data_IF_649180595875
#
_entry.id   IF_649180595875
#
_cell.length_a   1.000
_cell.length_b   1.000
_cell.length_c   1.000
_cell.angle_alpha   90.00
_cell.angle_beta   90.00
_cell.angle_gamma   90.00
#
_symmetry.space_group_name_H-M   'P 1'
#
loop_
_entity.id
_entity.type
_entity.pdbx_description
1 polymer ?
#
# COMPACT_ATOMS: atom_id res chain seq x y z
N UNK A 1 -55.81 25.92 -32.94
CA UNK A 1 -54.86 25.44 -32.77
C UNK A 1 -54.23 24.98 -31.29
N UNK A 2 -54.29 23.49 -31.21
CA UNK A 2 -53.91 22.53 -30.05
C UNK A 2 -52.35 22.79 -29.57
N UNK A 3 -52.48 23.42 -28.17
CA UNK A 3 -51.74 23.31 -27.32
C UNK A 3 -51.01 22.27 -26.99
N UNK A 4 -49.87 21.91 -27.04
CA UNK A 4 -48.81 20.64 -26.73
C UNK A 4 -48.13 20.54 -25.16
N UNK A 5 -49.10 20.54 -24.32
CA UNK A 5 -48.43 20.14 -23.26
C UNK A 5 -47.32 18.67 -23.46
N UNK A 6 -45.97 19.07 -22.67
CA UNK A 6 -44.86 18.46 -23.07
C UNK A 6 -44.76 17.82 -21.66
N UNK A 7 -44.94 16.67 -20.94
CA UNK A 7 -44.57 16.57 -19.55
C UNK A 7 -43.11 16.52 -19.32
N UNK A 8 -42.57 17.36 -18.36
CA UNK A 8 -41.44 17.51 -18.25
C UNK A 8 -40.91 15.94 -16.85
N UNK A 9 -40.05 15.32 -18.18
CA UNK A 9 -40.20 13.67 -17.29
C UNK A 9 -39.06 14.41 -16.26
N UNK A 10 -38.92 14.01 -15.21
CA UNK A 10 -38.02 14.18 -13.72
C UNK A 10 -37.22 13.44 -14.42
N UNK A 11 -35.87 13.36 -14.49
CA UNK A 11 -34.64 12.01 -15.11
C UNK A 11 -34.19 12.45 -13.43
N UNK A 12 -34.67 11.26 -12.84
CA UNK A 12 -34.19 11.22 -11.32
C UNK A 12 -32.43 10.74 -11.31
N UNK A 13 -31.60 11.91 -11.09
CA UNK A 13 -30.42 11.98 -10.67
C UNK A 13 -30.00 10.59 -10.29
N UNK A 14 -29.65 9.14 -10.47
CA UNK A 14 -29.07 7.80 -9.46
C UNK A 14 -27.63 7.87 -9.99
N UNK A 15 -26.95 9.29 -8.77
CA UNK A 15 -25.79 9.19 -8.34
C UNK A 15 -25.17 7.99 -8.17
N UNK A 16 -24.23 7.30 -9.07
CA UNK A 16 -23.82 5.93 -8.34
C UNK A 16 -22.77 6.09 -7.24
N UNK A 17 -22.92 5.36 -5.80
CA UNK A 17 -22.62 5.49 -4.78
C UNK A 17 -20.60 5.04 -4.93
N UNK A 18 -19.87 5.71 -5.67
CA UNK A 18 -18.89 5.43 -5.40
C UNK A 18 -17.82 6.49 -4.90
N UNK A 19 -18.63 7.41 -3.82
CA UNK A 19 -17.50 8.20 -3.05
C UNK A 19 -17.03 8.46 -1.67
N UNK A 20 -16.93 7.00 -0.83
CA UNK A 20 -17.40 6.31 0.36
C UNK A 20 -16.40 5.96 1.03
N UNK A 21 -15.11 5.91 0.28
CA UNK A 21 -14.00 4.96 0.78
C UNK A 21 -13.07 5.79 1.18
N UNK A 22 -12.48 6.91 0.44
CA UNK A 22 -11.18 8.02 1.13
C UNK A 22 -11.91 8.80 2.78
N UNK A 23 -12.66 8.85 2.12
CA UNK A 23 -13.50 9.62 3.84
C UNK A 23 -13.25 9.18 5.01
N UNK A 24 -13.44 7.63 5.19
CA UNK A 24 -13.29 7.05 6.24
C UNK A 24 -12.09 6.68 7.07
N UNK A 25 -10.79 6.34 6.20
CA UNK A 25 -9.39 5.74 6.53
C UNK A 25 -9.04 6.99 7.02
N UNK A 26 -9.11 8.44 6.37
CA UNK A 26 -8.54 9.77 6.47
C UNK A 26 -9.32 10.17 8.25
N UNK A 27 -10.89 9.78 8.19
CA UNK A 27 -11.46 10.68 9.07
C UNK A 27 -10.67 10.07 10.43
N UNK A 28 -11.05 8.78 10.43
CA UNK A 28 -10.34 7.36 11.87
C UNK A 28 -8.44 7.89 11.41
N UNK A 29 -7.90 8.08 10.89
CA UNK A 29 -6.09 8.37 10.87
C UNK A 29 -6.14 9.81 11.26
N UNK A 30 -6.53 10.72 10.85
CA UNK A 30 -6.47 11.98 11.12
C UNK A 30 -6.56 12.29 12.71
N UNK A 31 -7.11 11.34 13.54
CA UNK A 31 -7.48 11.33 15.28
C UNK A 31 -6.34 10.31 15.92
N UNK A 32 -5.93 9.24 15.43
CA UNK A 32 -4.83 8.07 15.52
C UNK A 32 -3.38 8.87 15.51
N UNK A 33 -3.12 8.91 14.25
CA UNK A 33 -2.44 9.48 13.40
C UNK A 33 -1.83 10.31 12.53
N UNK A 34 -2.21 11.69 12.91
CA UNK A 34 -2.80 13.21 12.30
C UNK A 34 -1.02 13.13 11.45
N UNK A 35 -0.05 12.98 11.66
CA UNK A 35 1.38 12.90 10.99
C UNK A 35 1.34 12.11 9.61
N UNK A 36 0.81 10.95 9.26
CA UNK A 36 0.34 9.88 8.22
C UNK A 36 -0.35 10.94 7.02
N UNK A 37 -1.74 11.25 7.82
CA UNK A 37 -2.35 12.14 6.93
C UNK A 37 -2.11 13.34 6.36
N UNK A 38 -1.56 13.85 7.13
CA UNK A 38 -0.48 15.04 6.99
C UNK A 38 0.37 14.51 6.02
N UNK A 39 0.84 14.01 6.27
CA UNK A 39 2.13 13.29 4.81
C UNK A 39 1.66 12.80 3.65
N UNK A 40 0.40 12.64 3.57
CA UNK A 40 -0.28 11.88 2.78
C UNK A 40 -1.02 12.93 1.68
N UNK A 41 -1.17 13.85 2.62
CA UNK A 41 -2.04 15.03 2.16
C UNK A 41 -1.25 16.55 1.24
N UNK A 42 0.52 16.52 1.50
CA UNK A 42 1.10 16.74 1.11
C UNK A 42 1.72 16.68 -0.17
N UNK A 43 1.68 15.02 -0.52
CA UNK A 43 1.92 14.22 -1.39
C UNK A 43 1.07 14.65 -2.93
N UNK A 44 1.96 14.16 -4.21
CA UNK A 44 1.35 14.13 -5.40
C UNK A 44 0.07 13.35 -5.21
N UNK A 45 0.33 11.55 -4.88
CA UNK A 45 -0.83 11.09 -4.70
C UNK A 45 -2.04 11.89 -3.80
N UNK A 46 -2.20 12.23 -2.73
CA UNK A 46 -3.31 13.36 -2.24
C UNK A 46 -3.84 13.80 -3.60
N UNK A 47 -3.03 14.84 -4.37
CA UNK A 47 -3.41 15.96 -5.11
C UNK A 47 -4.55 14.86 -6.77
N UNK A 48 -3.63 13.85 -6.98
CA UNK A 48 -4.54 13.23 -7.49
C UNK A 48 -5.25 11.71 -7.17
N UNK A 49 -5.86 12.23 -6.46
CA UNK A 49 -6.73 11.66 -5.36
C UNK A 49 -6.90 9.91 -5.28
N UNK A 50 -5.35 9.81 -5.01
CA UNK A 50 -5.46 8.70 -4.66
C UNK A 50 -4.78 8.23 -3.20
N UNK A 51 -6.01 7.16 -2.55
CA UNK A 51 -6.48 7.10 -1.32
C UNK A 51 -5.51 5.98 -0.84
N UNK A 52 -5.76 6.19 0.31
CA UNK A 52 -5.13 5.33 1.19
C UNK A 52 -4.93 3.39 0.70
N UNK A 53 -6.96 3.13 0.69
CA UNK A 53 -7.64 2.07 0.38
C UNK A 53 -6.68 1.16 -1.04
N UNK A 54 -6.17 2.46 -1.89
CA UNK A 54 -5.50 1.95 -3.30
C UNK A 54 -4.28 1.01 -2.86
N UNK A 55 -3.64 1.98 -2.04
CA UNK A 55 -2.41 0.90 -1.66
C UNK A 55 -3.04 0.00 -0.26
N UNK A 56 -3.25 -0.13 0.64
CA UNK A 56 -3.39 -0.68 1.31
C UNK A 56 -4.33 -1.48 1.56
N UNK A 57 -5.31 -1.44 0.53
CA UNK A 57 -6.85 -2.24 0.55
C UNK A 57 -8.24 -2.08 1.55
N UNK A 58 -8.70 -2.87 1.65
CA UNK A 58 -10.18 -2.86 1.88
C UNK A 58 -10.53 -3.20 3.31
N UNK A 59 -9.78 -4.38 3.76
CA UNK A 59 -10.65 -5.45 4.30
C UNK A 59 -9.44 -5.15 6.39
N UNK A 60 -9.15 -3.81 6.00
CA UNK A 60 -8.86 -3.15 7.87
C UNK A 60 -10.26 -1.95 7.36
N UNK A 61 -10.61 -1.99 8.62
CA UNK A 61 -12.09 -1.19 9.18
C UNK A 61 -12.13 -0.75 10.83
N UNK A 62 -11.37 -1.09 11.62
CA UNK A 62 -11.26 -0.45 12.34
C UNK A 62 -9.77 -0.97 13.81
N UNK A 63 -9.43 -0.75 14.86
CA UNK A 63 -8.26 -0.84 15.66
C UNK A 63 -8.20 -2.42 15.84
N UNK A 64 -9.08 -3.15 15.80
CA UNK A 64 -9.01 -4.48 16.21
C UNK A 64 -8.20 -5.59 14.75
N UNK A 65 -8.67 -5.02 13.84
CA UNK A 65 -8.63 -6.08 12.48
C UNK A 65 -7.19 -4.84 11.65
N UNK A 66 -5.83 -4.22 12.42
CA UNK A 66 -5.36 -3.30 11.26
C UNK A 66 -4.49 -4.73 10.87
N UNK A 67 -4.09 -5.39 11.37
CA UNK A 67 -3.13 -6.77 10.74
C UNK A 67 -3.85 -7.06 8.99
N UNK A 68 -4.82 -6.45 9.26
CA UNK A 68 -5.24 -6.62 7.84
C UNK A 68 -5.02 -5.88 6.54
N UNK A 69 -4.74 -4.52 7.20
CA UNK A 69 -4.01 -3.84 5.69
C UNK A 69 -2.87 -4.30 4.98
N UNK A 70 -2.98 -3.76 4.14
CA UNK A 70 -1.95 -4.63 3.10
C UNK A 70 -0.64 -3.56 3.34
N UNK A 71 0.06 -4.25 2.95
CA UNK A 71 1.42 -3.34 3.06
C UNK A 71 1.89 -3.54 1.47
N UNK A 72 2.15 -2.46 1.22
CA UNK A 72 2.77 -1.90 -0.62
C UNK A 72 3.77 -2.76 -0.95
N UNK A 73 3.84 -3.41 -2.28
CA UNK A 73 4.53 -3.96 -2.92
C UNK A 73 4.54 -3.32 -4.15
N UNK A 74 5.91 -3.44 -4.68
CA UNK A 74 6.25 -2.45 -6.40
C UNK A 74 4.84 -3.30 -7.11
N UNK A 75 4.76 -3.96 -6.91
CA UNK A 75 3.57 -4.80 -7.51
C UNK A 75 2.22 -3.52 -7.28
N UNK A 76 1.67 -3.75 -6.30
CA UNK A 76 1.01 -2.59 -5.77
C UNK A 76 1.12 -0.86 -6.44
N UNK A 77 2.28 -0.70 -7.17
CA UNK A 77 2.71 0.68 -7.97
C UNK A 77 2.63 0.23 -8.82
N UNK A 78 2.66 -1.03 -9.74
CA UNK A 78 2.92 -1.37 -11.05
C UNK A 78 1.57 -1.35 -11.87
N UNK A 79 0.37 -0.94 -11.32
CA UNK A 79 -0.87 -0.82 -11.46
C UNK A 79 -0.91 0.22 -12.34
N UNK A 80 -0.18 1.73 -11.60
CA UNK A 80 -0.49 3.07 -12.13
C UNK A 80 1.18 3.67 -12.78
N UNK A 81 2.37 2.66 -12.53
CA UNK A 81 4.12 3.29 -12.39
C UNK A 81 4.88 1.93 -13.06
N UNK A 82 4.20 1.43 -14.20
CA UNK A 82 4.82 0.07 -15.17
C UNK A 82 5.97 0.17 -15.13
N UNK A 83 6.54 1.67 -15.78
CA UNK A 83 8.10 1.82 -16.36
C UNK A 83 8.95 1.65 -15.16
N UNK A 84 8.40 2.56 -13.94
CA UNK A 84 9.46 2.57 -12.59
C UNK A 84 9.38 1.04 -12.29
N UNK A 85 8.82 0.38 -12.07
CA UNK A 85 8.66 -1.02 -11.48
C UNK A 85 9.63 -1.71 -11.99
N UNK A 86 9.29 -1.84 -13.56
CA UNK A 86 10.33 -2.41 -14.33
C UNK A 86 11.77 -2.12 -14.24
N UNK A 87 11.95 -0.98 -14.35
CA UNK A 87 13.12 0.11 -13.77
C UNK A 87 13.91 -0.88 -12.70
N UNK A 88 12.99 -0.63 -11.70
CA UNK A 88 13.28 -0.94 -10.34
C UNK A 88 13.74 -2.72 -10.30
N UNK A 89 13.05 -3.34 -10.71
CA UNK A 89 13.27 -4.73 -11.05
C UNK A 89 14.06 -5.25 -11.49
N UNK A 90 14.73 -4.08 -12.56
CA UNK A 90 15.98 -4.82 -13.86
C UNK A 90 17.33 -4.48 -12.63
N UNK A 91 17.20 -3.55 -11.56
CA UNK A 91 18.14 -2.73 -10.79
C UNK A 91 18.83 -3.98 -9.70
N UNK A 92 19.64 -3.57 -9.28
CA UNK A 92 20.09 -4.04 -8.04
C UNK A 92 19.67 -3.89 -6.73
N UNK A 93 18.92 -2.79 -6.38
CA UNK A 93 17.97 -2.81 -5.36
C UNK A 93 17.29 -3.72 -5.09
N UNK A 94 16.66 -4.58 -6.87
CA UNK A 94 15.32 -5.00 -6.07
C UNK A 94 16.32 -6.92 -6.01
N UNK A 95 17.34 -6.72 -6.28
CA UNK A 95 18.10 -8.15 -6.07
C UNK A 95 18.64 -8.01 -4.23
N UNK A 96 18.45 -6.98 -3.62
CA UNK A 96 19.19 -6.94 -2.04
C UNK A 96 18.82 -7.86 -1.41
N UNK A 97 17.79 -8.13 -1.06
CA UNK A 97 17.33 -9.02 -0.40
C UNK A 97 18.05 -10.72 -0.45
N UNK A 98 18.33 -10.87 -1.72
CA UNK A 98 18.91 -12.21 -1.70
C UNK A 98 20.19 -11.94 -2.08
N UNK A 99 20.80 -10.68 -2.46
CA UNK A 99 22.14 -10.49 -2.36
C UNK A 99 22.76 -10.79 -0.95
N UNK A 100 21.91 -9.56 0.15
CA UNK A 100 22.48 -10.21 1.39
C UNK A 100 22.29 -11.60 1.87
N UNK A 101 21.37 -12.42 1.81
CA UNK A 101 20.65 -13.76 2.34
C UNK A 101 21.97 -15.01 1.41
N UNK A 102 22.74 -14.49 0.27
CA UNK A 102 24.19 -15.11 -0.42
C UNK A 102 24.91 -15.29 0.07
N UNK A 103 25.37 -14.18 1.08
CA UNK A 103 26.74 -14.00 2.22
C UNK A 103 26.45 -15.46 3.20
N UNK A 104 27.86 -16.12 3.00
CA UNK A 104 27.95 -17.23 3.56
C UNK A 104 27.40 -17.18 5.08
N UNK A 105 27.86 -16.14 5.48
CA UNK A 105 27.60 -15.75 7.07
C UNK A 105 26.12 -15.18 7.60
N UNK A 106 25.01 -14.74 6.39
CA UNK A 106 24.25 -13.83 7.26
C UNK A 106 23.44 -14.43 7.71
N UNK A 107 22.98 -16.00 8.10
CA UNK A 107 22.45 -16.93 8.63
C UNK A 107 22.60 -16.96 10.02
N UNK A 108 24.39 -16.89 10.48
CA UNK A 108 24.80 -16.65 11.51
C UNK A 108 24.35 -15.28 12.69
N UNK A 109 23.71 -14.46 11.37
CA UNK A 109 23.52 -12.76 11.92
C UNK A 109 22.43 -13.27 12.79
N UNK A 110 22.33 -12.36 14.41
CA UNK A 110 21.19 -12.22 14.71
C UNK A 110 20.02 -11.92 13.92
N UNK A 111 18.58 -12.39 13.57
CA UNK A 111 17.82 -12.41 13.44
C UNK A 111 17.13 -10.22 13.07
N UNK A 112 17.51 -9.83 14.48
CA UNK A 112 17.29 -8.14 14.47
C UNK A 112 18.35 -7.57 13.40
N UNK A 113 19.26 -8.14 13.06
CA UNK A 113 20.55 -8.30 12.16
C UNK A 113 20.14 -7.97 10.62
N UNK A 114 19.57 -8.97 10.41
CA UNK A 114 18.94 -9.50 9.11
C UNK A 114 17.45 -9.60 8.67
N UNK A 115 16.30 -10.09 9.47
CA UNK A 115 15.29 -10.16 8.95
C UNK A 115 14.51 -9.19 9.60
N UNK A 116 15.11 -8.37 10.73
CA UNK A 116 14.73 -7.60 11.52
C UNK A 116 15.11 -5.82 10.91
N UNK A 117 14.56 -4.77 11.23
CA UNK A 117 14.95 -3.22 10.97
C UNK A 117 16.16 -2.63 11.51
N UNK A 118 17.38 -4.26 11.61
CA UNK A 118 18.99 -3.16 12.11
C UNK A 118 19.53 -4.07 11.31
N UNK A 119 20.81 -3.51 11.37
CA UNK A 119 22.14 -4.33 10.27
C UNK A 119 21.87 -3.99 9.20
N UNK A 120 22.15 -5.41 8.37
CA UNK A 120 21.92 -5.75 6.82
C UNK A 120 20.71 -5.31 6.84
N UNK A 121 19.43 -5.92 7.48
CA UNK A 121 17.95 -6.07 7.21
C UNK A 121 18.03 -4.44 7.20
N UNK A 122 18.19 -3.70 7.85
CA UNK A 122 17.31 -2.10 7.38
C UNK A 122 17.80 -1.47 6.37
N UNK A 123 18.38 -1.93 5.82
CA UNK A 123 18.75 -1.44 3.97
C UNK A 123 18.56 -2.36 3.11
N UNK A 124 18.46 -3.65 3.04
CA UNK A 124 18.51 -4.57 2.56
C UNK A 124 17.32 -5.39 2.09
N UNK A 125 16.37 -4.99 3.09
CA UNK A 125 14.91 -5.41 2.80
C UNK A 125 13.98 -5.11 1.85
N UNK A 126 14.45 -3.78 1.22
CA UNK A 126 13.77 -3.56 0.11
C UNK A 126 13.66 -4.16 -0.88
N UNK A 127 14.70 -5.04 -1.33
CA UNK A 127 14.78 -6.24 -1.99
C UNK A 127 13.35 -6.88 -2.05
N UNK A 128 13.30 -7.48 -3.58
CA UNK A 128 12.08 -8.47 -3.73
C UNK A 128 12.27 -9.59 -3.20
N UNK A 129 11.21 -10.20 -2.96
CA UNK A 129 11.00 -11.53 -2.36
C UNK A 129 9.21 -12.00 -2.94
N UNK A 130 9.61 -13.51 -2.86
CA UNK A 130 8.30 -14.29 -3.60
C UNK A 130 7.44 -14.10 -2.46
N UNK A 131 6.20 -14.28 -2.64
CA UNK A 131 5.13 -14.25 -1.60
C UNK A 131 5.42 -15.42 -0.70
N UNK A 132 5.80 -16.41 -0.74
CA UNK A 132 6.22 -17.68 -0.04
C UNK A 132 7.38 -17.00 0.71
N UNK A 133 8.17 -16.23 1.01
CA UNK A 133 9.24 -15.91 1.69
C UNK A 133 8.38 -14.50 2.59
N UNK A 134 7.18 -13.97 2.15
CA UNK A 134 6.77 -12.73 2.44
C UNK A 134 5.86 -13.40 3.50
N UNK A 135 5.62 -14.41 3.08
CA UNK A 135 4.65 -15.12 4.42
C UNK A 135 4.96 -16.05 5.40
N UNK A 136 6.46 -16.69 5.23
CA UNK A 136 7.56 -16.97 6.09
C UNK A 136 8.04 -15.48 7.19
N UNK A 137 8.35 -14.54 6.60
CA UNK A 137 8.62 -13.48 7.48
C UNK A 137 7.45 -13.20 8.08
N UNK A 138 6.06 -13.15 7.74
CA UNK A 138 5.13 -12.35 8.61
C UNK A 138 4.91 -13.90 9.87
N UNK A 139 4.79 -14.57 9.39
CA UNK A 139 4.72 -16.13 10.45
C UNK A 139 5.44 -15.91 11.44
N UNK A 140 6.91 -15.10 11.08
CA UNK A 140 8.24 -14.97 12.13
C UNK A 140 7.87 -14.11 13.26
N UNK A 141 6.90 -12.98 12.31
CA UNK A 141 6.62 -11.72 13.29
C UNK A 141 7.45 -10.73 12.73
N UNK A 142 7.40 -10.52 11.47
CA UNK A 142 8.06 -9.25 10.81
C UNK A 142 6.84 -8.79 10.38
N UNK A 143 6.82 -7.21 10.92
CA UNK A 143 5.98 -6.50 10.69
C UNK A 143 5.88 -5.02 9.48
N UNK A 144 7.00 -5.33 9.35
CA UNK A 144 7.59 -4.66 8.32
C UNK A 144 8.53 -4.98 7.17
N UNK A 145 8.68 -4.37 5.77
CA UNK A 145 9.69 -4.99 4.85
C UNK A 145 9.82 -6.24 4.77
N UNK A 146 8.50 -7.23 5.15
CA UNK A 146 8.73 -8.59 4.80
C UNK A 146 8.71 -8.85 2.97
#
# INVERSE_FOLDING_TARGET
MKIKLFPLLLIGLVLPGYLYAQSSCVDCHNKINPNIVSDWKLSKHSVNEIGCEICHGTDHKNSNDYSKAVLPTPETCNSCHDAQVEQYKKGKHAAAWAAMNAMPTTHMLPLALTDGMKGCGSCHKIGIKDEVTIKKLKNEGSVFGH
#
